data_IF_580198152181
#
_entry.id   IF_580198152181
#
_cell.length_a   1.000
_cell.length_b   1.000
_cell.length_c   1.000
_cell.angle_alpha   90.00
_cell.angle_beta   90.00
_cell.angle_gamma   90.00
#
_symmetry.space_group_name_H-M   'P 1'
#
loop_
_entity.id
_entity.type
_entity.pdbx_description
1 polymer ?
#
# COMPACT_ATOMS: atom_id res chain seq x y z
N UNK A 1 2.12 3.70 30.72
CA UNK A 1 1.18 3.66 29.91
C UNK A 1 1.39 2.37 28.64
N UNK A 2 0.59 2.01 28.49
CA UNK A 2 0.42 0.45 27.36
C UNK A 2 -0.41 0.36 26.50
N UNK A 3 -1.05 0.21 25.08
CA UNK A 3 -1.89 0.34 24.73
C UNK A 3 -3.06 -0.88 25.00
N UNK A 4 -2.56 -1.59 26.26
CA UNK A 4 -3.63 -2.54 26.88
C UNK A 4 -4.47 -1.27 27.89
N UNK A 5 -3.71 -0.41 28.44
CA UNK A 5 -4.87 0.44 29.26
C UNK A 5 -5.84 1.25 28.34
N UNK A 6 -7.46 0.87 29.01
CA UNK A 6 -8.06 1.61 28.37
C UNK A 6 -8.01 2.98 27.94
N UNK A 7 -7.21 3.80 29.47
CA UNK A 7 -7.03 5.21 29.19
C UNK A 7 -6.16 5.64 28.09
N UNK A 8 -5.04 4.63 28.24
CA UNK A 8 -3.79 5.22 27.33
C UNK A 8 -4.35 4.94 25.86
N UNK A 9 -4.97 3.69 25.35
CA UNK A 9 -5.15 3.44 24.30
C UNK A 9 -6.70 4.74 23.50
N UNK A 10 -7.38 5.24 24.39
CA UNK A 10 -8.35 5.70 24.00
C UNK A 10 -7.44 7.57 24.13
N UNK A 11 -6.49 7.33 24.55
CA UNK A 11 -5.62 9.09 24.16
C UNK A 11 -5.11 8.57 22.76
N UNK A 12 -4.67 7.23 22.29
CA UNK A 12 -4.26 7.03 21.13
C UNK A 12 -5.40 7.76 20.38
N UNK A 13 -5.85 7.13 20.12
CA UNK A 13 -7.23 7.19 19.70
C UNK A 13 -7.80 9.24 19.33
N UNK A 14 -8.22 9.70 20.28
CA UNK A 14 -8.20 11.51 20.66
C UNK A 14 -6.86 11.94 19.85
N UNK A 15 -5.79 11.57 19.91
CA UNK A 15 -4.55 11.84 19.57
C UNK A 15 -4.35 11.64 17.87
N UNK A 16 -4.55 10.88 17.63
CA UNK A 16 -4.97 10.01 15.97
C UNK A 16 -5.94 11.04 15.21
N UNK A 17 -7.33 11.51 15.81
CA UNK A 17 -8.59 12.46 15.48
C UNK A 17 -7.84 13.43 15.33
N UNK A 18 -7.12 13.83 16.33
CA UNK A 18 -6.66 15.19 16.35
C UNK A 18 -5.67 15.75 15.08
N UNK A 19 -4.81 14.15 15.29
CA UNK A 19 -3.77 14.91 13.94
C UNK A 19 -4.37 14.53 13.02
N UNK A 20 -5.53 13.65 12.13
CA UNK A 20 -6.26 13.92 11.19
C UNK A 20 -7.24 15.14 10.51
N UNK A 21 -7.05 15.72 11.85
CA UNK A 21 -7.96 17.13 11.42
C UNK A 21 -7.16 17.88 11.36
N UNK A 22 -5.41 17.93 11.38
CA UNK A 22 -4.48 19.15 11.28
C UNK A 22 -4.47 19.47 9.88
N UNK A 23 -4.53 18.73 8.61
CA UNK A 23 -4.76 18.67 7.39
C UNK A 23 -5.44 17.95 6.34
N UNK A 24 -5.73 18.46 5.24
CA UNK A 24 -6.39 17.33 4.35
C UNK A 24 -5.28 16.38 3.64
N UNK A 25 -5.52 15.24 4.83
CA UNK A 25 -4.38 14.23 4.14
C UNK A 25 -5.96 13.22 2.80
N UNK A 26 -4.53 13.03 2.20
CA UNK A 26 -5.10 11.37 1.34
C UNK A 26 -5.22 10.27 2.10
N UNK A 27 -4.65 10.11 3.02
CA UNK A 27 -4.53 8.68 3.70
C UNK A 27 -4.23 8.87 5.12
N UNK A 28 -4.05 7.65 5.19
CA UNK A 28 -3.45 7.17 6.69
C UNK A 28 -2.87 5.92 6.71
N UNK A 29 -1.55 5.58 7.40
CA UNK A 29 -1.13 4.36 7.70
C UNK A 29 -0.96 3.89 8.96
N UNK A 30 -1.70 2.93 9.61
CA UNK A 30 -1.50 2.37 10.90
C UNK A 30 -0.62 1.20 10.97
N UNK A 31 1.54 1.03 10.70
CA UNK A 31 1.94 0.54 10.61
C UNK A 31 2.58 -0.05 11.57
N UNK A 32 3.01 -1.30 12.09
CA UNK A 32 3.95 -1.84 12.95
C UNK A 32 3.05 -1.84 13.55
N UNK A 33 2.41 -2.37 14.26
CA UNK A 33 1.38 -2.76 15.85
C UNK A 33 1.69 -3.81 15.81
N UNK A 34 2.76 -4.29 16.73
CA UNK A 34 3.06 -5.23 17.36
C UNK A 34 3.63 -5.16 18.81
N UNK A 35 3.71 -6.32 19.62
CA UNK A 35 4.94 -6.31 20.72
C UNK A 35 6.03 -6.40 19.95
N UNK A 36 6.82 -5.67 20.79
CA UNK A 36 8.57 -5.95 20.56
C UNK A 36 9.09 -6.81 21.74
N UNK A 37 9.24 -8.12 20.96
CA UNK A 37 9.89 -9.70 21.97
C UNK A 37 11.86 -9.56 20.93
N UNK A 38 13.08 -8.56 22.05
CA UNK A 38 14.36 -9.33 20.82
C UNK A 38 14.35 -10.62 20.56
N UNK A 39 13.78 -11.70 21.28
CA UNK A 39 13.82 -12.77 21.21
C UNK A 39 12.92 -13.88 22.04
N UNK A 40 12.64 -14.84 21.64
CA UNK A 40 11.36 -15.69 22.16
C UNK A 40 10.95 -16.10 23.57
N UNK A 41 9.92 -16.37 23.75
CA UNK A 41 9.81 -16.63 25.21
C UNK A 41 10.67 -17.50 25.96
N UNK A 42 11.45 -18.31 24.74
CA UNK A 42 11.89 -20.01 25.42
C UNK A 42 13.80 -19.52 25.47
N UNK A 43 13.97 -18.45 24.88
CA UNK A 43 15.03 -18.12 24.76
C UNK A 43 15.71 -16.68 25.65
N UNK A 44 14.66 -15.98 26.09
CA UNK A 44 14.97 -15.05 27.02
C UNK A 44 13.58 -14.82 28.27
N UNK A 45 13.06 -15.46 28.19
CA UNK A 45 11.73 -15.32 29.05
C UNK A 45 11.41 -14.09 29.52
N UNK A 46 12.91 -12.88 30.65
CA UNK A 46 12.99 -11.98 30.75
C UNK A 46 12.96 -10.69 30.08
N UNK A 47 13.06 -10.79 28.79
CA UNK A 47 13.01 -10.16 27.50
C UNK A 47 11.92 -10.06 27.05
N UNK A 48 10.73 -11.43 27.09
CA UNK A 48 9.27 -11.06 26.52
C UNK A 48 8.20 -10.43 27.12
N UNK A 49 7.88 -9.25 25.35
CA UNK A 49 6.82 -8.52 26.23
C UNK A 49 5.78 -8.98 25.50
N UNK A 50 4.59 -8.19 25.98
CA UNK A 50 4.10 -7.35 27.40
C UNK A 50 4.10 -8.05 28.44
N UNK A 51 4.87 -7.41 30.00
CA UNK A 51 4.62 -7.84 30.88
C UNK A 51 4.13 -6.53 31.69
N UNK A 52 3.11 -5.82 31.02
CA UNK A 52 2.80 -4.36 31.57
C UNK A 52 1.75 -5.22 32.74
N UNK A 53 1.48 -4.13 33.37
CA UNK A 53 0.56 -4.31 34.84
C UNK A 53 -0.99 -4.81 34.10
N UNK A 54 -1.70 -4.30 32.98
CA UNK A 54 -3.23 -4.12 32.48
C UNK A 54 -2.91 -5.17 31.83
N UNK A 55 -2.40 -5.74 30.79
CA UNK A 55 -1.73 -7.07 30.00
C UNK A 55 -1.75 -8.74 31.34
N UNK A 56 -0.95 -8.61 32.56
CA UNK A 56 -1.17 -9.38 33.24
C UNK A 56 -2.47 -9.64 33.91
N UNK A 57 -2.64 -8.73 34.61
CA UNK A 57 -4.42 -8.57 35.04
C UNK A 57 -5.40 -9.08 34.07
N UNK A 58 -4.65 -8.31 32.87
CA UNK A 58 -6.54 -9.36 31.61
C UNK A 58 -6.70 -11.02 31.58
N UNK A 59 -4.87 -11.36 31.25
CA UNK A 59 -4.53 -12.86 31.44
C UNK A 59 -4.53 -13.22 32.61
N UNK A 60 -4.37 -12.75 33.63
CA UNK A 60 -4.79 -13.64 35.25
C UNK A 60 -5.86 -14.02 35.46
N UNK A 61 -6.97 -12.77 34.94
CA UNK A 61 -8.63 -13.05 35.09
C UNK A 61 -8.98 -14.11 34.24
N UNK A 62 -8.87 -14.58 33.19
CA UNK A 62 -8.84 -15.25 32.14
C UNK A 62 -8.57 -16.60 32.42
N UNK A 63 -7.24 -16.40 32.77
CA UNK A 63 -6.67 -18.13 33.11
C UNK A 63 -5.85 -18.63 34.26
N UNK A 64 -6.26 -17.99 35.46
CA UNK A 64 -6.13 -17.96 36.90
C UNK A 64 -4.49 -18.15 37.14
N UNK A 65 -4.01 -17.61 36.02
CA UNK A 65 -2.25 -17.85 36.31
C UNK A 65 -1.70 -16.33 35.61
N UNK A 66 -0.84 -15.73 36.72
CA UNK A 66 0.04 -14.67 36.08
C UNK A 66 1.36 -15.11 35.15
N UNK A 67 1.05 -14.57 33.95
CA UNK A 67 1.88 -15.17 32.57
C UNK A 67 3.21 -13.94 32.98
N UNK A 68 3.85 -13.86 33.92
CA UNK A 68 5.54 -13.58 33.96
C UNK A 68 5.80 -15.25 34.58
N UNK A 69 4.45 -15.84 35.31
CA UNK A 69 5.37 -17.02 36.05
C UNK A 69 5.37 -17.87 35.31
N UNK A 70 4.62 -17.83 34.06
CA UNK A 70 4.59 -19.03 33.33
C UNK A 70 6.16 -19.32 32.95
N UNK A 71 6.70 -18.10 32.75
CA UNK A 71 8.28 -17.79 32.20
C UNK A 71 9.18 -17.96 32.89
N UNK A 72 9.33 -17.67 34.65
CA UNK A 72 10.22 -17.86 35.32
C UNK A 72 10.31 -19.76 35.73
N UNK A 73 11.34 -20.06 35.67
CA UNK A 73 12.48 -21.15 35.73
C UNK A 73 11.85 -22.11 37.07
N UNK A 74 11.19 -21.26 38.45
CA UNK A 74 10.77 -22.07 39.58
C UNK A 74 9.79 -21.67 39.88
N UNK A 75 9.17 -21.36 39.51
CA UNK A 75 7.64 -21.62 39.34
C UNK A 75 7.13 -22.32 39.14
N UNK A 76 5.71 -23.38 39.86
CA UNK A 76 4.68 -23.98 39.42
C UNK A 76 3.67 -24.34 38.86
N UNK A 77 3.62 -22.96 37.98
CA UNK A 77 3.18 -22.52 36.49
C UNK A 77 4.43 -22.32 35.54
N UNK A 78 5.51 -22.73 35.23
CA UNK A 78 6.21 -22.64 34.77
C UNK A 78 6.10 -23.10 33.09
N UNK A 79 5.97 -22.86 31.89
CA UNK A 79 5.83 -23.70 30.90
C UNK A 79 6.17 -25.04 30.53
N UNK A 80 7.49 -25.12 31.20
CA UNK A 80 7.96 -26.82 31.15
C UNK A 80 7.46 -27.80 31.92
N UNK A 81 6.84 -26.96 33.16
CA UNK A 81 5.73 -28.35 34.20
C UNK A 81 4.40 -27.99 33.73
N UNK A 82 3.99 -26.96 33.29
CA UNK A 82 2.99 -27.25 32.76
C UNK A 82 2.70 -27.48 31.61
N UNK A 83 2.40 -28.02 30.33
CA UNK A 83 2.01 -27.66 29.02
C UNK A 83 1.00 -27.05 28.91
N UNK A 84 1.09 -26.57 27.49
CA UNK A 84 0.11 -25.63 27.37
C UNK A 84 -0.05 -24.06 27.77
N UNK A 85 0.50 -24.25 28.91
CA UNK A 85 0.38 -22.36 29.40
C UNK A 85 0.87 -21.46 28.20
N UNK A 86 1.83 -21.62 27.98
CA UNK A 86 2.60 -21.08 26.77
C UNK A 86 2.09 -20.84 25.94
N UNK A 87 1.47 -21.89 25.35
CA UNK A 87 0.44 -21.73 23.70
C UNK A 87 -0.50 -20.52 24.21
N UNK A 88 -1.15 -20.45 25.15
CA UNK A 88 -2.02 -19.97 25.34
C UNK A 88 -1.69 -18.54 25.85
N UNK A 89 -0.43 -18.32 26.33
CA UNK A 89 0.21 -16.88 26.52
C UNK A 89 0.26 -16.50 25.25
N UNK A 90 0.64 -17.06 24.17
CA UNK A 90 1.31 -16.70 23.15
C UNK A 90 -0.29 -16.49 22.15
N UNK A 91 -1.36 -17.32 22.16
CA UNK A 91 -2.34 -17.13 21.74
C UNK A 91 -2.99 -15.50 22.11
N UNK A 92 -3.19 -16.16 23.67
CA UNK A 92 -3.60 -14.24 24.11
C UNK A 92 -2.77 -13.32 23.55
N UNK A 93 -1.70 -12.94 23.55
CA UNK A 93 -0.77 -11.90 23.14
C UNK A 93 -1.75 -11.61 21.61
N UNK A 94 -1.67 -13.20 20.64
CA UNK A 94 -2.36 -12.30 19.25
C UNK A 94 -3.44 -11.88 19.40
N UNK A 95 -4.67 -12.32 20.67
CA UNK A 95 -6.19 -12.21 20.66
C UNK A 95 -6.03 -10.41 21.00
N UNK A 96 -5.15 -10.25 21.82
CA UNK A 96 -4.59 -8.70 22.62
C UNK A 96 -4.42 -7.86 21.73
N UNK A 97 -3.12 -8.09 20.51
CA UNK A 97 -3.20 -7.30 19.85
C UNK A 97 -4.12 -6.75 18.79
N UNK A 98 -4.53 -8.01 18.42
CA UNK A 98 -5.62 -8.00 17.31
C UNK A 98 -7.04 -7.21 17.52
N UNK A 99 -7.06 -7.08 18.92
CA UNK A 99 -8.29 -5.80 19.40
C UNK A 99 -7.90 -5.22 19.86
N UNK A 100 -6.62 -4.54 20.11
CA UNK A 100 -6.18 -3.73 19.82
C UNK A 100 -5.87 -2.60 18.17
N UNK A 101 -5.81 -3.31 17.56
CA UNK A 101 -5.70 -3.20 15.68
C UNK A 101 -7.49 -2.78 15.91
N UNK A 102 -8.05 -3.16 15.72
CA UNK A 102 -9.25 -3.70 15.23
C UNK A 102 -10.46 -2.17 16.34
N UNK A 103 -10.08 -1.61 17.31
CA UNK A 103 -10.32 -0.35 17.85
C UNK A 103 -9.40 0.39 17.25
N UNK A 104 -8.54 0.46 16.37
CA UNK A 104 -7.79 1.47 16.29
C UNK A 104 -8.33 1.73 14.85
N UNK A 105 -8.37 0.23 14.17
CA UNK A 105 -9.37 0.61 12.61
C UNK A 105 -10.95 1.20 12.53
N UNK A 106 -11.30 0.60 13.64
CA UNK A 106 -12.63 1.56 13.72
C UNK A 106 -12.49 2.87 14.11
N UNK A 107 -12.38 3.43 15.18
CA UNK A 107 -11.53 4.62 14.99
C UNK A 107 -11.23 5.26 13.83
N UNK A 108 -10.53 5.09 12.86
CA UNK A 108 -10.16 5.38 11.49
C UNK A 108 -11.39 5.54 10.37
N UNK A 109 -11.99 4.70 10.63
CA UNK A 109 -13.45 4.27 10.14
C UNK A 109 -14.51 5.24 10.49
N UNK A 110 -14.42 5.42 11.62
CA UNK A 110 -15.42 6.48 12.39
C UNK A 110 -15.24 8.11 11.80
N UNK A 111 -13.66 8.61 11.60
CA UNK A 111 -12.73 9.71 10.77
C UNK A 111 -13.14 9.40 9.11
N UNK A 112 -12.96 7.88 9.00
CA UNK A 112 -13.57 8.39 7.97
C UNK A 112 -15.01 8.48 6.90
N UNK A 113 -15.76 8.16 7.65
CA UNK A 113 -17.50 8.65 7.43
C UNK A 113 -17.66 10.11 8.04
N UNK A 114 -16.82 10.92 8.23
CA UNK A 114 -16.63 11.98 8.54
C UNK A 114 -15.73 13.05 6.88
N UNK A 115 -14.78 11.78 6.35
CA UNK A 115 -13.71 11.97 5.15
C UNK A 115 -13.85 11.06 4.50
N UNK A 116 -14.61 10.93 3.51
CA UNK A 116 -14.78 9.96 2.93
C UNK A 116 -13.92 9.55 1.81
N UNK A 117 -12.63 10.21 0.66
CA UNK A 117 -11.82 10.34 0.68
C UNK A 117 -10.48 9.38 1.41
N UNK A 118 -10.59 9.87 2.52
CA UNK A 118 -9.55 9.56 3.58
C UNK A 118 -9.07 7.87 3.36
N UNK A 119 -7.84 7.80 2.64
CA UNK A 119 -7.21 6.20 2.60
C UNK A 119 -7.06 5.82 3.71
N UNK A 120 -7.24 4.01 3.83
CA UNK A 120 -6.78 3.43 5.31
C UNK A 120 -5.60 2.39 4.51
N UNK A 121 -4.32 2.18 5.25
CA UNK A 121 -3.63 0.97 5.20
C UNK A 121 -2.94 0.68 6.27
N UNK A 122 -2.77 -0.52 6.46
CA UNK A 122 -1.96 -1.12 7.21
C UNK A 122 -0.63 -1.99 6.79
N UNK A 123 0.09 -1.16 7.53
CA UNK A 123 1.44 -2.34 7.59
C UNK A 123 1.83 -3.03 8.68
N UNK A 124 2.19 -4.36 8.14
CA UNK A 124 2.19 -5.54 9.00
C UNK A 124 3.24 -6.37 8.20
N UNK A 125 4.03 -7.40 9.67
CA UNK A 125 4.78 -8.77 8.89
C UNK A 125 4.42 -9.37 8.95
N UNK A 126 5.17 -9.89 7.49
CA UNK A 126 4.71 -11.48 7.38
C UNK A 126 4.96 -12.86 8.52
N UNK A 127 4.13 -12.67 9.28
CA UNK A 127 4.34 -13.67 10.18
C UNK A 127 4.65 -15.61 9.61
N UNK A 128 3.91 -15.68 8.41
CA UNK A 128 4.04 -16.86 7.92
C UNK A 128 5.73 -17.10 7.28
N UNK A 129 6.46 -16.24 6.61
CA UNK A 129 7.86 -16.44 6.47
C UNK A 129 8.76 -17.16 7.88
N UNK A 130 8.35 -16.48 8.86
CA UNK A 130 9.01 -16.85 10.12
C UNK A 130 8.32 -17.37 11.39
N UNK A 131 7.66 -18.05 11.83
CA UNK A 131 7.04 -18.75 13.29
C UNK A 131 7.63 -18.02 14.34
N UNK A 132 9.01 -17.96 14.26
CA UNK A 132 9.48 -17.65 15.59
C UNK A 132 9.16 -15.51 15.55
N UNK A 133 8.85 -14.81 14.54
CA UNK A 133 8.24 -13.24 14.41
C UNK A 133 7.03 -13.70 14.62
N UNK A 134 6.37 -14.43 14.16
CA UNK A 134 4.71 -14.83 14.65
C UNK A 134 4.71 -14.77 16.53
N UNK A 135 5.80 -15.27 17.29
CA UNK A 135 5.58 -15.44 18.43
C UNK A 135 5.97 -14.06 19.00
N UNK A 136 7.62 -13.89 18.61
CA UNK A 136 7.75 -12.42 18.87
C UNK A 136 6.90 -11.68 19.32
N UNK A 137 6.47 -10.72 18.16
CA UNK A 137 5.81 -9.97 17.47
C UNK A 137 4.29 -9.91 18.08
N UNK A 138 4.02 -11.36 19.13
CA UNK A 138 2.27 -11.95 19.30
C UNK A 138 1.21 -11.27 18.14
N UNK A 139 1.79 -11.48 16.66
CA UNK A 139 1.20 -10.73 15.58
C UNK A 139 0.76 -12.47 14.87
N UNK A 140 -0.35 -12.22 14.29
CA UNK A 140 -0.93 -13.36 13.58
C UNK A 140 -1.31 -12.88 11.87
N UNK A 141 -1.02 -12.88 10.89
CA UNK A 141 -1.58 -12.57 9.65
C UNK A 141 -2.86 -13.21 9.13
N UNK A 142 -3.08 -14.00 9.48
CA UNK A 142 -4.79 -14.64 9.15
C UNK A 142 -5.81 -14.23 9.99
N UNK A 143 -5.32 -13.61 11.07
CA UNK A 143 -6.19 -12.77 12.06
C UNK A 143 -6.87 -11.32 11.48
N UNK A 144 -5.19 -10.81 11.37
CA UNK A 144 -5.57 -8.95 10.69
C UNK A 144 -6.54 -9.33 9.63
N UNK A 145 -6.00 -10.50 8.60
CA UNK A 145 -6.58 -10.42 7.20
C UNK A 145 -8.53 -11.04 7.66
N UNK A 146 -8.62 -11.63 8.14
CA UNK A 146 -9.87 -11.60 8.95
C UNK A 146 -10.67 -10.48 9.50
N UNK A 147 -10.14 -9.21 10.60
CA UNK A 147 -10.59 -7.89 10.40
C UNK A 147 -10.67 -7.38 9.23
N UNK A 148 -10.08 -7.35 7.93
CA UNK A 148 -10.49 -6.88 7.03
C UNK A 148 -11.49 -6.98 6.07
N UNK A 149 -12.33 -8.36 6.73
CA UNK A 149 -13.65 -8.17 5.96
C UNK A 149 -14.94 -7.78 6.19
N UNK A 150 -14.42 -6.93 7.52
CA UNK A 150 -15.53 -5.68 8.37
C UNK A 150 -14.91 -4.58 8.06
N UNK A 151 -13.98 -4.11 7.91
CA UNK A 151 -13.13 -2.78 8.49
C UNK A 151 -12.18 -2.85 6.92
N UNK A 152 -12.81 -2.38 5.59
CA UNK A 152 -11.96 -2.23 4.48
C UNK A 152 -10.97 -1.48 4.53
N UNK A 153 -9.17 -2.32 4.66
CA UNK A 153 -7.79 -1.04 4.18
C UNK A 153 -7.09 -2.25 2.67
N UNK A 154 -6.84 -1.28 2.78
CA UNK A 154 -4.91 -1.54 1.90
C UNK A 154 -3.92 -1.98 2.54
N UNK A 155 -3.55 -3.75 2.32
CA UNK A 155 -2.52 -4.11 2.78
C UNK A 155 -1.27 -4.16 2.64
N UNK A 156 -0.25 -3.39 3.25
CA UNK A 156 1.11 -3.05 2.64
C UNK A 156 1.82 -4.51 4.04
N UNK A 157 2.55 -5.09 3.10
CA UNK A 157 3.40 -6.18 3.46
C UNK A 157 4.51 -6.42 3.74
N UNK A 158 5.59 -6.68 5.03
CA UNK A 158 7.05 -6.78 4.92
C UNK A 158 7.42 -7.85 5.23
N UNK A 159 9.05 -8.34 5.07
CA UNK A 159 9.31 -9.56 5.13
C UNK A 159 10.13 -9.93 6.20
N UNK A 160 10.11 -10.68 6.82
CA UNK A 160 10.82 -10.44 8.37
C UNK A 160 12.29 -10.82 8.06
N UNK A 161 13.29 -9.67 8.90
CA UNK A 161 14.57 -9.56 8.63
C UNK A 161 15.26 -10.60 8.66
N UNK A 162 14.62 -12.00 9.44
CA UNK A 162 15.19 -13.13 9.55
C UNK A 162 15.50 -13.94 8.05
N UNK A 163 14.77 -13.64 6.89
CA UNK A 163 14.10 -14.15 5.83
C UNK A 163 15.03 -12.80 4.68
N UNK A 164 15.28 -12.12 5.56
CA UNK A 164 16.42 -11.47 4.24
C UNK A 164 17.77 -11.68 3.90
N UNK A 165 17.89 -13.06 4.43
CA UNK A 165 19.02 -14.20 3.52
C UNK A 165 18.61 -14.76 2.11
N UNK A 166 17.30 -14.76 1.96
CA UNK A 166 17.03 -15.50 1.12
C UNK A 166 16.45 -14.71 -0.02
N UNK A 167 17.04 -14.91 -1.43
CA UNK A 167 16.76 -14.24 -2.69
C UNK A 167 15.42 -13.55 -3.00
N UNK A 168 15.17 -13.19 -4.17
CA UNK A 168 14.44 -12.14 -4.38
C UNK A 168 13.21 -12.82 -5.05
N UNK A 169 13.10 -14.43 -4.79
CA UNK A 169 11.84 -15.05 -5.02
C UNK A 169 10.99 -15.20 -3.73
N UNK A 170 11.39 -15.13 -2.48
CA UNK A 170 10.46 -14.39 -1.49
C UNK A 170 9.38 -14.24 -1.85
N UNK A 171 9.41 -12.53 -2.52
CA UNK A 171 9.00 -11.65 -2.65
C UNK A 171 7.65 -12.32 -3.60
N UNK A 172 7.78 -13.24 -4.53
CA UNK A 172 6.47 -13.79 -5.28
C UNK A 172 5.63 -15.10 -4.59
N UNK A 173 6.33 -15.27 -3.56
CA UNK A 173 5.60 -16.44 -2.91
C UNK A 173 4.98 -15.36 -1.66
N UNK A 174 5.53 -14.86 -1.13
CA UNK A 174 4.78 -13.96 -0.57
C UNK A 174 3.88 -13.51 -1.05
N UNK A 175 3.76 -12.33 -1.84
CA UNK A 175 2.94 -12.14 -2.77
C UNK A 175 1.72 -12.51 -3.50
N UNK A 176 2.14 -13.99 -3.97
CA UNK A 176 1.12 -15.19 -4.54
C UNK A 176 0.13 -15.16 -3.44
N UNK A 177 0.49 -15.62 -1.94
CA UNK A 177 0.18 -16.21 -0.65
C UNK A 177 -1.29 -15.01 -0.70
N UNK A 178 -0.87 -13.76 -0.16
CA UNK A 178 -1.50 -12.40 0.12
C UNK A 178 -2.73 -12.48 -0.76
N UNK A 179 -2.16 -12.54 -2.45
CA UNK A 179 -3.14 -12.35 -3.30
C UNK A 179 -4.37 -13.27 -3.61
N UNK A 180 -4.03 -14.38 -3.54
CA UNK A 180 -4.71 -15.59 -2.95
C UNK A 180 -6.08 -15.15 -1.99
N UNK A 181 -5.90 -14.44 -0.83
CA UNK A 181 -6.62 -14.42 0.22
C UNK A 181 -7.59 -13.35 -0.03
N UNK A 182 -6.46 -11.98 -0.46
CA UNK A 182 -7.29 -10.59 -0.89
C UNK A 182 -7.93 -10.62 -2.41
N UNK A 183 -7.60 -11.61 -2.89
CA UNK A 183 -8.61 -11.21 -4.26
C UNK A 183 -7.57 -10.07 -5.62
N UNK A 184 -8.26 -10.28 -6.17
CA UNK A 184 -7.37 -9.11 -7.37
C UNK A 184 -7.87 -7.52 -7.26
N UNK A 185 -8.60 -7.56 -6.32
CA UNK A 185 -9.43 -6.03 -6.27
C UNK A 185 -9.01 -5.46 -5.07
N UNK A 186 -8.62 -5.70 -4.06
CA UNK A 186 -7.79 -5.01 -2.88
C UNK A 186 -5.91 -4.88 -2.94
N UNK A 187 -6.05 -3.58 -2.65
CA UNK A 187 -4.53 -3.32 -3.13
C UNK A 187 -3.67 -4.06 -1.99
N UNK A 188 -2.70 -4.61 -2.57
CA UNK A 188 -1.87 -5.53 -2.20
C UNK A 188 -0.16 -4.43 -2.65
N UNK A 189 0.31 -4.13 -1.14
CA UNK A 189 1.70 -3.63 -1.64
C UNK A 189 2.67 -4.26 -0.97
N UNK A 190 3.89 -4.60 -1.57
CA UNK A 190 4.97 -5.43 -0.94
C UNK A 190 6.06 -4.17 -0.70
N UNK A 191 6.24 -4.11 0.90
CA UNK A 191 7.76 -3.11 0.95
C UNK A 191 8.93 -4.12 1.50
N UNK A 192 9.64 -3.36 0.89
CA UNK A 192 10.83 -3.66 0.28
C UNK A 192 11.88 -3.16 1.58
N UNK A 193 12.85 -3.94 2.51
CA UNK A 193 13.56 -3.38 3.36
C UNK A 193 14.84 -3.49 2.69
N UNK A 194 15.52 -1.77 2.53
CA UNK A 194 16.57 -1.67 1.26
C UNK A 194 17.25 -1.18 2.90
N UNK A 195 18.13 -1.76 3.88
CA UNK A 195 18.20 -1.46 5.31
C UNK A 195 19.63 -2.34 5.20
N UNK A 196 20.86 -1.94 6.28
CA UNK A 196 21.95 -2.24 6.92
C UNK A 196 21.22 -3.52 7.21
N UNK A 197 22.37 -4.63 6.70
CA UNK A 197 21.66 -6.17 6.84
C UNK A 197 22.81 -6.53 7.75
N UNK A 198 22.53 -7.32 9.51
CA UNK A 198 23.45 -7.40 9.99
C UNK A 198 23.79 -9.26 9.69
N UNK A 199 25.24 -9.31 9.29
CA UNK A 199 25.84 -10.66 8.83
C UNK A 199 25.67 -11.48 7.46
N UNK A 200 26.78 -11.65 7.20
CA UNK A 200 26.45 -12.99 5.97
C UNK A 200 25.83 -12.63 4.41
N UNK A 201 25.16 -11.24 4.26
CA UNK A 201 24.80 -11.13 3.03
C UNK A 201 26.04 -10.60 1.98
N UNK A 202 25.97 -10.99 0.46
CA UNK A 202 27.04 -10.65 -0.22
C UNK A 202 27.31 -8.88 -0.19
N UNK A 203 26.60 -8.01 -0.16
CA UNK A 203 26.24 -6.62 0.49
C UNK A 203 25.46 -5.87 1.22
N UNK A 204 26.20 -4.80 2.21
CA UNK A 204 25.88 -4.71 3.51
C UNK A 204 24.32 -4.38 3.23
N UNK A 205 23.74 -3.48 1.88
CA UNK A 205 22.33 -2.95 1.64
C UNK A 205 22.92 -3.26 0.39
N UNK A 206 21.11 -3.47 0.17
CA UNK A 206 20.45 -3.98 -1.15
C UNK A 206 20.80 -3.29 -2.10
N UNK A 207 21.57 -3.01 -3.08
CA UNK A 207 21.40 -2.18 -4.38
C UNK A 207 21.96 -2.83 -5.85
N UNK A 208 21.44 -2.30 -6.44
CA UNK A 208 22.00 -2.30 -7.74
C UNK A 208 21.00 -3.65 -8.26
N UNK A 209 21.42 -4.95 -9.26
CA UNK A 209 20.71 -5.73 -10.03
C UNK A 209 20.22 -6.50 -8.99
N UNK A 210 20.50 -6.33 -7.66
CA UNK A 210 19.71 -7.60 -6.47
C UNK A 210 18.38 -6.86 -6.15
N UNK A 211 18.54 -5.39 -5.65
CA UNK A 211 17.45 -4.90 -5.37
C UNK A 211 16.71 -4.67 -6.73
N UNK A 212 16.81 -4.56 -7.76
CA UNK A 212 16.17 -4.85 -8.96
C UNK A 212 15.64 -6.09 -9.47
N UNK A 213 16.22 -7.07 -9.05
CA UNK A 213 15.50 -8.56 -8.77
C UNK A 213 14.74 -8.51 -7.60
N UNK A 214 14.59 -7.45 -6.44
CA UNK A 214 13.69 -7.92 -5.88
C UNK A 214 12.28 -7.07 -6.04
N UNK A 215 12.63 -5.87 -6.51
CA UNK A 215 11.27 -5.28 -6.97
C UNK A 215 10.87 -5.84 -8.31
N UNK A 216 11.12 -6.24 -9.34
CA UNK A 216 10.63 -7.24 -10.18
C UNK A 216 9.77 -8.13 -9.94
N UNK A 217 10.29 -9.07 -8.61
CA UNK A 217 10.00 -10.13 -8.28
C UNK A 217 8.69 -9.67 -7.09
N UNK A 218 8.55 -8.77 -6.39
CA UNK A 218 7.68 -8.20 -5.65
C UNK A 218 6.71 -7.65 -6.41
N UNK A 219 6.84 -6.66 -7.46
CA UNK A 219 6.06 -6.48 -8.62
C UNK A 219 5.07 -7.09 -9.66
N UNK A 220 5.52 -8.64 -9.42
CA UNK A 220 4.63 -9.35 -10.47
C UNK A 220 3.48 -9.94 -9.61
N UNK A 221 3.29 -10.01 -7.99
CA UNK A 221 1.98 -10.43 -7.40
C UNK A 221 1.36 -8.94 -6.61
N UNK A 222 2.72 -8.22 -6.59
CA UNK A 222 1.86 -6.94 -5.83
C UNK A 222 0.92 -5.71 -6.65
N UNK A 223 0.45 -4.91 -6.17
CA UNK A 223 -0.79 -3.81 -6.40
C UNK A 223 0.77 -2.59 -6.34
N UNK A 224 1.37 -2.73 -5.96
CA UNK A 224 2.28 -1.53 -5.83
C UNK A 224 3.41 -2.20 -5.11
N UNK A 225 4.65 -1.47 -5.42
CA UNK A 225 6.11 -1.93 -4.44
C UNK A 225 6.56 -0.82 -3.40
N UNK A 226 6.27 -0.70 -1.99
CA UNK A 226 6.95 0.42 -1.69
C UNK A 226 8.29 -0.02 -0.96
N UNK A 227 9.33 0.79 -0.65
CA UNK A 227 10.88 0.85 -0.23
C UNK A 227 10.90 1.82 0.87
N UNK A 228 11.60 0.80 1.43
CA UNK A 228 12.13 1.46 2.88
C UNK A 228 13.75 1.59 3.38
N UNK A 229 14.40 2.54 3.40
CA UNK A 229 14.11 3.86 3.46
C UNK A 229 14.08 4.37 2.23
N UNK A 230 13.70 5.27 1.73
CA UNK A 230 13.93 6.16 1.01
C UNK A 230 15.41 7.10 0.69
N UNK A 231 15.67 7.53 2.09
CA UNK A 231 17.39 7.99 2.22
C UNK A 231 18.20 6.43 1.93
N UNK A 232 17.76 5.89 2.36
CA UNK A 232 18.85 4.79 2.01
C UNK A 232 19.15 4.32 0.58
N UNK A 233 18.58 4.66 -0.31
CA UNK A 233 18.43 4.60 -1.89
C UNK A 233 19.87 5.25 -2.33
N UNK A 234 20.62 4.34 -3.22
CA UNK A 234 21.72 5.06 -4.03
C UNK A 234 20.68 5.86 -5.22
N UNK A 235 21.55 6.75 -5.87
CA UNK A 235 21.02 7.82 -6.86
C UNK A 235 20.39 6.67 -7.87
N UNK A 236 21.55 6.17 -7.79
CA UNK A 236 21.37 5.40 -9.89
C UNK A 236 20.39 4.01 -9.28
N UNK A 237 20.29 3.58 -8.29
CA UNK A 237 19.39 2.77 -8.02
C UNK A 237 17.45 3.54 -7.85
N UNK A 238 17.53 4.85 -7.84
CA UNK A 238 16.43 5.51 -7.36
C UNK A 238 15.95 5.61 -9.12
N UNK A 239 17.13 6.14 -9.63
CA UNK A 239 16.81 5.97 -11.45
C UNK A 239 16.09 4.97 -12.04
N UNK A 240 16.45 3.78 -11.63
CA UNK A 240 16.47 2.31 -12.50
C UNK A 240 15.10 2.10 -11.78
N UNK A 241 14.88 1.70 -10.44
CA UNK A 241 13.11 1.16 -10.09
C UNK A 241 12.23 1.52 -11.28
N UNK A 242 11.83 2.64 -11.63
CA UNK A 242 10.45 2.83 -12.37
C UNK A 242 10.70 1.75 -13.74
N UNK A 243 12.08 1.91 -14.58
CA UNK A 243 11.72 0.74 -15.25
C UNK A 243 12.25 -0.64 -15.06
N UNK A 244 12.34 -0.87 -13.99
CA UNK A 244 12.52 -1.96 -13.46
C UNK A 244 10.88 -2.79 -13.13
N UNK A 245 10.02 -1.97 -12.54
CA UNK A 245 8.84 -1.85 -12.65
C UNK A 245 7.93 -2.08 -13.77
N UNK A 246 8.36 -1.29 -14.58
CA UNK A 246 7.93 -0.96 -16.27
C UNK A 246 8.82 -2.53 -17.03
N UNK A 247 9.49 -3.12 -16.76
CA UNK A 247 10.04 -4.16 -17.28
C UNK A 247 9.28 -5.54 -17.75
N UNK A 248 8.27 -5.03 -16.71
CA UNK A 248 7.04 -6.44 -17.26
C UNK A 248 5.96 -6.04 -18.30
N UNK A 249 6.19 -4.51 -18.93
CA UNK A 249 5.00 -4.44 -20.27
C UNK A 249 6.24 -4.95 -21.56
N UNK A 250 5.54 -5.67 -22.29
CA UNK A 250 5.71 -6.78 -23.51
C UNK A 250 5.46 -5.56 -25.31
N UNK A 251 6.02 -4.87 -25.97
CA UNK A 251 6.10 -4.03 -26.58
C UNK A 251 5.88 -4.90 -27.75
N UNK A 252 5.46 -5.18 -29.32
CA UNK A 252 5.23 -5.48 -30.23
C UNK A 252 4.75 -5.16 -31.40
N UNK A 253 5.40 -5.05 -32.72
CA UNK A 253 3.97 -4.42 -33.56
C UNK A 253 3.71 -5.51 -34.81
N UNK A 254 2.57 -5.13 -34.55
CA UNK A 254 1.52 -6.15 -35.22
C UNK A 254 0.59 -5.32 -36.60
N UNK A 255 0.74 -6.12 -37.79
CA UNK A 255 0.18 -4.97 -38.64
C UNK A 255 0.75 -3.63 -38.59
N UNK A 256 1.72 -3.50 -38.56
CA UNK A 256 2.38 -2.43 -38.87
C UNK A 256 2.11 -1.33 -37.71
N UNK A 257 1.59 -1.82 -36.73
CA UNK A 257 0.94 -0.99 -35.77
C UNK A 257 1.72 -1.47 -34.20
N UNK A 258 2.26 -0.46 -33.23
CA UNK A 258 2.73 -0.56 -32.37
C UNK A 258 1.74 -1.22 -31.08
N UNK A 259 2.16 -2.36 -30.35
CA UNK A 259 1.08 -3.08 -29.59
C UNK A 259 1.48 -3.00 -28.26
N UNK A 260 0.76 -3.16 -27.18
CA UNK A 260 1.94 -3.20 -25.71
C UNK A 260 0.81 -4.25 -25.24
N UNK A 261 1.54 -5.01 -23.60
CA UNK A 261 0.71 -5.09 -23.17
C UNK A 261 1.39 -5.21 -21.56
N UNK A 262 0.35 -4.43 -20.66
CA UNK A 262 1.01 -4.28 -19.26
C UNK A 262 0.11 -4.75 -18.49
N UNK A 263 0.64 -5.39 -16.87
CA UNK A 263 -0.46 -5.53 -15.76
C UNK A 263 -0.62 -4.20 -15.30
N UNK A 264 -0.13 -2.99 -15.56
CA UNK A 264 0.17 -1.69 -15.21
C UNK A 264 -0.46 -0.65 -15.56
N UNK A 265 -1.12 0.36 -15.58
CA UNK A 265 -1.02 1.54 -16.15
C UNK A 265 0.77 1.77 -16.38
N UNK A 266 0.73 3.06 -17.67
CA UNK A 266 2.18 2.98 -18.04
C UNK A 266 2.37 4.48 -18.59
N UNK A 267 3.56 5.08 -18.25
CA UNK A 267 4.01 6.10 -19.01
C UNK A 267 5.02 5.90 -20.27
N UNK A 268 4.28 6.01 -21.22
CA UNK A 268 5.63 6.04 -22.27
C UNK A 268 5.56 7.51 -22.70
N UNK A 269 6.96 7.40 -22.71
CA UNK A 269 8.24 8.40 -22.76
C UNK A 269 8.22 8.82 -24.73
N UNK A 270 7.68 9.54 -25.13
CA UNK A 270 7.85 9.51 -26.61
C UNK A 270 8.05 11.17 -26.98
N UNK A 271 8.51 11.66 -27.74
CA UNK A 271 8.65 13.03 -28.21
C UNK A 271 7.12 12.91 -29.00
N UNK A 272 6.50 13.90 -28.69
CA UNK A 272 5.40 13.73 -29.33
C UNK A 272 5.10 14.50 -31.29
N UNK A 273 6.03 15.69 -31.31
CA UNK A 273 6.52 16.25 -32.68
C UNK A 273 5.13 17.01 -32.74
N UNK A 274 4.49 16.93 -32.42
CA UNK A 274 3.08 17.71 -32.58
C UNK A 274 2.09 16.89 -32.86
N UNK A 275 1.83 15.41 -32.20
CA UNK A 275 1.36 14.48 -32.92
C UNK A 275 0.17 14.36 -31.35
N UNK A 276 -1.20 13.79 -31.95
CA UNK A 276 -1.95 13.07 -30.77
C UNK A 276 -1.63 11.91 -31.03
N UNK A 277 -1.76 11.13 -30.02
CA UNK A 277 -1.85 10.06 -29.52
C UNK A 277 -2.58 9.46 -30.15
N UNK A 278 -3.01 7.87 -30.82
CA UNK A 278 -4.50 6.82 -30.64
C UNK A 278 -4.17 5.80 -30.17
N UNK A 279 -5.04 5.46 -29.17
CA UNK A 279 -4.95 3.99 -28.39
C UNK A 279 -6.52 3.61 -28.96
N UNK A 280 -5.91 1.73 -29.19
CA UNK A 280 -7.29 1.36 -30.02
C UNK A 280 -7.88 1.79 -31.26
N UNK A 281 -7.58 2.58 -31.68
CA UNK A 281 -7.58 2.80 -33.05
C UNK A 281 -8.28 4.44 -32.79
N UNK A 282 -8.59 5.30 -31.38
CA UNK A 282 -9.19 6.08 -30.93
C UNK A 282 -8.27 7.24 -30.56
N UNK A 283 -8.42 8.84 -30.83
CA UNK A 283 -7.59 10.00 -30.09
C UNK A 283 -8.18 10.09 -28.48
N UNK A 284 -6.81 9.84 -27.90
CA UNK A 284 -6.33 9.62 -26.83
C UNK A 284 -6.14 10.91 -25.97
N UNK A 285 -6.57 11.25 -25.17
CA UNK A 285 -7.12 12.86 -24.57
C UNK A 285 -5.62 12.76 -23.43
N UNK A 286 -4.87 11.32 -22.68
CA UNK A 286 -3.70 11.47 -21.48
C UNK A 286 -2.78 11.72 -21.70
N UNK A 287 -2.23 12.98 -22.11
CA UNK A 287 -0.95 12.78 -22.88
C UNK A 287 0.07 14.46 -22.62
N UNK A 288 1.19 14.75 -22.31
CA UNK A 288 1.91 15.84 -22.71
C UNK A 288 2.96 15.91 -24.04
N UNK A 289 3.95 17.09 -24.12
CA UNK A 289 4.64 16.69 -25.39
C UNK A 289 5.57 15.42 -25.57
N UNK A 290 5.89 15.30 -24.12
CA UNK A 290 6.93 13.79 -23.95
C UNK A 290 6.28 12.17 -23.40
N UNK A 291 4.90 12.52 -22.87
CA UNK A 291 4.27 11.70 -22.31
C UNK A 291 2.84 11.44 -22.71
N UNK A 292 3.16 10.06 -22.94
CA UNK A 292 1.31 9.43 -22.89
C UNK A 292 1.22 8.59 -22.18
N UNK A 293 0.33 8.96 -21.20
CA UNK A 293 -0.34 7.45 -20.39
C UNK A 293 -1.90 6.60 -20.45
N UNK A 294 -0.83 5.28 -20.50
CA UNK A 294 -1.76 4.13 -21.13
C UNK A 294 -1.84 3.85 -19.66
N UNK A 295 -3.25 3.09 -20.20
CA UNK A 295 -3.54 2.07 -19.35
C UNK A 295 -3.14 0.56 -19.39
N UNK A 296 -3.18 -0.03 -18.39
CA UNK A 296 -3.22 -1.51 -18.30
C UNK A 296 -3.94 -2.42 -19.03
N UNK A 297 -3.46 -3.50 -20.10
CA UNK A 297 -3.95 -4.11 -20.41
C UNK A 297 -3.24 -4.66 -22.21
N UNK A 298 -4.16 -4.74 -22.64
CA UNK A 298 -3.18 -5.34 -24.31
C UNK A 298 -3.76 -4.04 -25.05
N UNK A 299 -3.01 -2.95 -25.54
CA UNK A 299 -3.48 -2.34 -26.94
C UNK A 299 -2.72 -1.65 -27.85
N UNK A 300 -3.46 -1.04 -28.52
CA UNK A 300 -2.49 -0.80 -29.89
C UNK A 300 -2.23 0.88 -29.47
N UNK A 301 -1.09 1.15 -30.08
CA UNK A 301 -0.76 2.77 -30.05
C UNK A 301 -0.37 3.38 -31.30
N UNK A 302 -0.54 4.84 -31.64
CA UNK A 302 0.01 4.94 -33.17
C UNK A 302 0.31 6.82 -32.48
N UNK A 303 0.67 7.20 -33.31
CA UNK A 303 0.73 8.80 -33.51
C UNK A 303 0.45 9.22 -34.73
N UNK A 304 -0.82 10.07 -34.80
CA UNK A 304 -1.17 10.78 -36.22
C UNK A 304 -1.07 12.32 -35.97
N UNK A 305 -1.10 13.25 -36.86
CA UNK A 305 -0.96 14.75 -36.67
C UNK A 305 -2.06 15.50 -35.61
N UNK A 306 -1.29 15.82 -35.16
CA UNK A 306 -2.20 16.85 -34.30
C UNK A 306 -3.16 17.30 -34.05
N UNK A 307 -4.35 17.49 -33.67
CA UNK A 307 -5.64 18.44 -33.82
C UNK A 307 -5.53 18.89 -32.87
N UNK A 308 -5.14 20.56 -33.27
CA UNK A 308 -5.06 21.93 -32.31
C UNK A 308 -6.05 22.08 -31.57
N UNK A 309 -5.48 22.39 -29.98
CA UNK A 309 -6.30 23.30 -29.15
C UNK A 309 -7.03 22.09 -28.57
N UNK A 310 -6.85 20.75 -28.04
CA UNK A 310 -7.90 20.03 -27.25
C UNK A 310 -7.54 19.69 -25.47
N UNK A 311 -8.10 20.16 -24.81
CA UNK A 311 -8.19 19.38 -23.38
C UNK A 311 -7.43 18.38 -23.55
N UNK A 312 -6.04 18.19 -22.69
CA UNK A 312 -5.05 17.46 -22.07
C UNK A 312 -5.20 17.06 -20.55
N UNK A 313 -5.33 15.53 -20.08
CA UNK A 313 -5.29 15.18 -19.05
C UNK A 313 -3.48 15.12 -18.54
N UNK A 314 -2.48 15.44 -18.46
CA UNK A 314 -0.94 15.79 -17.87
C UNK A 314 -0.41 14.23 -16.97
N UNK A 315 -1.39 14.69 -16.34
CA UNK A 315 -0.97 13.38 -14.88
C UNK A 315 -2.33 12.94 -14.52
N UNK A 316 -2.87 11.83 -13.59
CA UNK A 316 -3.13 11.28 -12.66
C UNK A 316 -2.62 10.69 -11.66
N UNK A 317 -3.29 11.29 -10.35
CA UNK A 317 -2.78 10.18 -9.45
C UNK A 317 -3.47 8.83 -8.80
N UNK A 318 -4.73 8.31 -9.93
CA UNK A 318 -5.42 7.34 -9.51
C UNK A 318 -5.13 6.02 -10.86
N UNK A 319 -5.81 5.09 -10.96
CA UNK A 319 -5.69 4.03 -12.08
C UNK A 319 -6.58 4.48 -13.33
N UNK A 320 -6.06 5.19 -14.51
CA UNK A 320 -6.44 5.74 -15.31
C UNK A 320 -7.30 4.53 -16.56
N UNK A 321 -7.85 4.41 -16.83
CA UNK A 321 -8.66 2.84 -17.63
C UNK A 321 -8.68 3.87 -19.14
N UNK A 322 -9.46 5.10 -18.94
CA UNK A 322 -9.63 5.65 -20.56
C UNK A 322 -9.53 7.61 -20.28
N UNK A 323 -9.00 7.85 -21.58
CA UNK A 323 -9.20 9.17 -21.74
C UNK A 323 -9.26 9.25 -23.55
N UNK A 324 -10.76 9.81 -23.43
CA UNK A 324 -11.08 9.48 -24.91
C UNK A 324 -11.50 11.24 -25.30
N UNK A 325 -11.36 11.87 -26.07
CA UNK A 325 -12.48 12.52 -26.83
C UNK A 325 -13.81 12.42 -27.32
N UNK A 326 -14.87 12.78 -26.81
CA UNK A 326 -16.04 12.85 -27.01
C UNK A 326 -16.92 14.52 -26.85
N UNK A 327 -17.04 15.06 -28.60
CA UNK A 327 -18.01 15.79 -28.90
C UNK A 327 -17.20 16.89 -28.42
N UNK A 328 -15.86 17.51 -28.43
CA UNK A 328 -15.13 18.29 -27.87
C UNK A 328 -15.04 18.34 -26.28
N UNK A 329 -15.81 17.67 -25.59
CA UNK A 329 -15.41 17.30 -24.38
C UNK A 329 -14.19 15.88 -24.37
N UNK A 330 -13.39 16.24 -22.92
CA UNK A 330 -12.66 14.87 -22.50
C UNK A 330 -13.24 14.27 -21.50
N UNK A 331 -13.54 12.95 -21.94
CA UNK A 331 -14.38 11.90 -21.33
C UNK A 331 -12.55 10.72 -20.47
N UNK A 332 -12.83 10.70 -18.97
CA UNK A 332 -12.06 10.03 -19.01
C UNK A 332 -12.87 9.10 -17.22
N UNK A 333 -12.31 7.63 -17.13
CA UNK A 333 -12.23 6.61 -16.52
C UNK A 333 -11.18 6.36 -15.51
N UNK A 334 -11.84 6.30 -14.53
CA UNK A 334 -10.43 5.99 -13.43
C UNK A 334 -10.92 5.58 -12.25
N UNK A 335 -9.97 4.57 -11.48
CA UNK A 335 -9.73 4.28 -10.10
C UNK A 335 -9.47 4.57 -8.86
N UNK A 336 -9.76 4.91 -7.93
CA UNK A 336 -8.68 5.25 -6.65
C UNK A 336 -9.04 5.02 -6.23
N UNK A 337 -7.98 4.36 -4.48
CA UNK A 337 -8.35 3.96 -3.54
C UNK A 337 -8.41 5.26 -2.39
N UNK A 338 -8.32 6.29 -2.77
CA UNK A 338 -8.47 7.94 -2.07
C UNK A 338 -8.37 8.42 -3.29
N UNK A 339 -9.10 9.93 -2.30
CA UNK A 339 -9.28 10.83 -3.24
C UNK A 339 -7.97 10.82 -4.90
N UNK A 340 -8.79 11.04 -5.57
CA UNK A 340 -7.97 10.92 -7.14
C UNK A 340 -7.67 12.73 -7.51
N UNK A 341 -6.35 12.77 -8.57
CA UNK A 341 -6.40 14.04 -8.78
C UNK A 341 -5.98 13.94 -10.23
N UNK A 342 -6.46 15.01 -11.18
CA UNK A 342 -5.98 14.97 -12.67
C UNK A 342 -5.31 16.36 -12.65
N UNK A 343 -4.07 16.42 -13.41
CA UNK A 343 -3.41 17.81 -13.85
C UNK A 343 -3.61 17.95 -14.95
N UNK A 344 -4.39 19.22 -15.33
CA UNK A 344 -4.49 19.39 -16.78
C UNK A 344 -3.64 20.56 -17.70
N UNK A 345 -3.72 20.24 -18.87
CA UNK A 345 -3.05 21.39 -19.62
C UNK A 345 -3.64 23.08 -19.93
N UNK A 346 -5.29 22.60 -19.64
CA UNK A 346 -5.66 23.94 -18.62
C UNK A 346 -7.26 23.93 -17.98
N UNK A 347 -7.75 25.00 -17.69
CA UNK A 347 -8.81 24.81 -16.63
C UNK A 347 -9.90 24.65 -17.46
N UNK A 348 -11.06 23.43 -17.17
CA UNK A 348 -12.37 23.47 -18.18
C UNK A 348 -12.70 24.19 -17.41
N UNK A 349 -14.18 24.49 -18.68
CA UNK A 349 -15.05 25.50 -17.80
C UNK A 349 -16.19 24.65 -16.81
N UNK A 350 -16.14 23.19 -17.06
CA UNK A 350 -17.13 22.82 -16.26
C UNK A 350 -16.77 21.23 -16.37
N UNK A 351 -17.15 20.82 -14.98
CA UNK A 351 -16.97 19.07 -14.83
C UNK A 351 -17.95 18.37 -14.20
N UNK A 352 -18.12 17.16 -14.62
CA UNK A 352 -19.06 15.84 -14.26
C UNK A 352 -18.68 15.09 -14.29
N UNK A 353 -19.32 14.38 -13.25
CA UNK A 353 -18.97 13.26 -12.71
C UNK A 353 -20.06 12.02 -12.38
N UNK A 354 -19.39 10.92 -13.01
CA UNK A 354 -21.01 10.12 -13.54
C UNK A 354 -22.02 11.07 -14.00
N UNK A 355 -22.17 12.06 -14.48
CA UNK A 355 -23.36 12.49 -15.26
C UNK A 355 -23.88 13.81 -14.15
N UNK A 356 -23.39 14.05 -13.20
CA UNK A 356 -23.45 14.92 -11.95
C UNK A 356 -22.67 16.20 -12.55
N UNK A 357 -22.67 17.72 -12.21
CA UNK A 357 -22.01 18.36 -11.95
C UNK A 357 -21.42 18.68 -10.86
N UNK A 358 -19.67 18.75 -10.65
CA UNK A 358 -19.03 18.62 -9.48
C UNK A 358 -18.57 20.28 -9.51
N UNK A 359 -18.56 20.86 -8.43
CA UNK A 359 -17.48 22.29 -8.14
C UNK A 359 -16.43 22.21 -8.86
N UNK A 360 -15.64 23.19 -9.74
CA UNK A 360 -14.39 23.48 -10.10
C UNK A 360 -14.09 24.20 -9.50
N UNK A 361 -12.95 23.21 -8.63
CA UNK A 361 -11.93 24.32 -7.53
C UNK A 361 -10.40 23.70 -7.99
N UNK A 362 -9.80 24.89 -8.65
CA UNK A 362 -8.16 24.32 -9.26
C UNK A 362 -7.49 23.72 -8.17
N UNK A 363 -6.97 22.95 -7.52
CA UNK A 363 -5.79 22.84 -6.14
C UNK A 363 -4.32 22.90 -7.05
N UNK A 364 -4.34 23.45 -8.39
CA UNK A 364 -3.31 23.36 -8.87
C UNK A 364 -2.79 24.81 -8.93
N UNK A 365 -1.57 25.46 -9.90
CA UNK A 365 -1.45 27.05 -10.65
C UNK A 365 -2.08 27.32 -11.60
N UNK A 366 -2.75 28.30 -12.14
CA UNK A 366 -2.99 28.49 -13.14
C UNK A 366 -2.20 28.04 -14.26
N UNK A 367 -1.42 27.93 -14.14
CA UNK A 367 -0.31 27.05 -15.36
C UNK A 367 -0.34 25.55 -15.39
N UNK A 368 -0.62 25.15 -14.66
CA UNK A 368 -0.79 24.09 -14.53
C UNK A 368 -2.20 23.37 -13.13
N UNK A 369 -3.13 23.52 -14.28
CA UNK A 369 -4.50 23.03 -13.01
C UNK A 369 -4.04 21.90 -13.02
N UNK A 370 -5.06 21.71 -11.49
CA UNK A 370 -5.28 20.49 -10.97
C UNK A 370 -6.53 20.16 -10.28
N UNK A 371 -7.46 19.25 -10.38
CA UNK A 371 -8.62 18.97 -9.90
C UNK A 371 -8.85 18.03 -9.44
N UNK A 372 -9.27 18.17 -7.66
CA UNK A 372 -9.58 16.95 -6.94
C UNK A 372 -11.02 16.55 -7.49
N UNK A 373 -10.78 14.55 -7.43
CA UNK A 373 -12.31 13.98 -8.00
C UNK A 373 -12.17 13.05 -6.43
N UNK A 374 -13.42 12.05 -6.54
CA UNK A 374 -13.72 11.49 -5.40
C UNK A 374 -13.17 9.97 -5.56
N UNK A 375 -12.83 9.18 -4.20
CA UNK A 375 -12.39 7.96 -3.95
C UNK A 375 -13.63 7.16 -4.74
N UNK A 376 -13.07 5.93 -5.48
CA UNK A 376 -13.35 5.30 -6.10
C UNK A 376 -13.46 5.06 -7.68
N UNK A 377 -14.06 4.09 -8.52
CA UNK A 377 -14.28 4.32 -9.66
C UNK A 377 -15.21 4.98 -10.59
N UNK A 378 -15.15 5.87 -11.43
CA UNK A 378 -15.86 6.82 -12.15
C UNK A 378 -15.36 7.26 -13.44
N UNK A 379 -16.56 7.99 -14.12
CA UNK A 379 -16.37 8.71 -15.32
C UNK A 379 -16.51 9.88 -15.19
N UNK A 380 -15.40 10.92 -15.35
CA UNK A 380 -15.34 12.31 -15.44
C UNK A 380 -15.78 12.89 -16.73
N UNK A 381 -16.31 14.01 -17.44
CA UNK A 381 -16.40 14.80 -18.30
C UNK A 381 -16.09 16.42 -18.04
N UNK A 382 -14.96 16.76 -18.86
CA UNK A 382 -14.27 17.80 -19.29
C UNK A 382 -15.04 18.88 -20.16
N UNK A 383 -15.29 19.83 -20.14
CA UNK A 383 -15.56 20.41 -20.82
C UNK A 383 -14.66 21.55 -21.51
N UNK A 384 -14.63 21.72 -22.53
CA UNK A 384 -13.79 23.03 -22.77
C UNK A 384 -14.08 24.34 -22.42
N UNK A 385 -12.75 24.96 -22.21
CA UNK A 385 -13.00 26.50 -21.59
C UNK A 385 -13.57 27.31 -22.50
#
# INVERSE_FOLDING_TARGET
MALTEPDCLQAVCDLMRAQLAMADWDGVNLAELYFESPRSATEAPEMFTPMHPSFRKAFQARYQVDPLAILQPDSEVNWRKRPGLLERLLAFRIETLTGITETLLRQLAAIQAEQPDLGMMVTTMDTRLDPVMRERLGLDIEQLLALRRVLPFALQVEDPYTTWHQGAARYATMGAWHRERLGTQTPLILNLNVVDRWNGAPLKRVSGLELCSWVRMAASEASAVSVYAYNTLLPADRALLPEVVASQVNWRTVNGQRQYTSPWPLVWYTDMQAATPVVDGQPWAAYDSTRVLLPAGTHTVALRPEEKNALRVTACSGVLRQAEYRQQRVAVTYSASSRCYLSLSWLPSGIQVNGQPLPLVNAGTPDAPVIALPTGAHTVLLDPP
#
